data_IF_454664462943
#
_entry.id   IF_454664462943
#
_cell.length_a   1.000
_cell.length_b   1.000
_cell.length_c   1.000
_cell.angle_alpha   90.00
_cell.angle_beta   90.00
_cell.angle_gamma   90.00
#
_symmetry.space_group_name_H-M   'P 1'
#
loop_
_entity.id
_entity.type
_entity.pdbx_description
1 polymer ?
#
# COMPACT_ATOMS: atom_id res chain seq x y z
N UNK A 1 48.07 11.63 47.18
CA UNK A 1 46.69 11.69 46.97
C UNK A 1 46.67 12.20 45.31
N UNK A 2 46.24 11.20 44.75
CA UNK A 2 45.39 11.68 42.97
C UNK A 2 43.97 12.22 43.31
N UNK A 3 44.69 13.61 42.59
CA UNK A 3 42.55 13.88 41.87
C UNK A 3 42.34 13.02 40.65
N UNK A 4 41.03 12.10 41.09
CA UNK A 4 40.43 11.94 40.05
C UNK A 4 39.89 12.96 38.96
N UNK A 5 40.25 13.53 38.01
CA UNK A 5 39.48 14.27 37.09
C UNK A 5 38.56 13.45 36.10
N UNK A 6 37.06 13.88 37.01
CA UNK A 6 36.02 13.33 36.07
C UNK A 6 35.61 13.99 35.19
N UNK A 7 35.22 13.20 33.71
CA UNK A 7 35.56 13.62 32.67
C UNK A 7 33.94 13.71 32.20
N UNK A 8 32.89 14.83 32.47
CA UNK A 8 31.44 14.46 31.95
C UNK A 8 31.51 14.40 30.16
N UNK A 9 31.68 13.53 29.92
CA UNK A 9 31.22 13.19 28.31
C UNK A 9 29.66 14.02 28.45
N UNK A 10 29.85 15.21 27.74
CA UNK A 10 28.08 15.30 27.24
C UNK A 10 28.02 14.60 25.78
N UNK A 11 26.87 13.61 26.26
CA UNK A 11 26.63 13.18 24.71
C UNK A 11 25.61 14.27 24.16
N UNK A 12 25.97 14.95 23.19
CA UNK A 12 24.89 15.33 22.42
C UNK A 12 24.18 14.64 21.34
N UNK A 13 23.14 14.13 22.14
CA UNK A 13 22.53 13.34 21.07
C UNK A 13 21.36 14.48 19.83
N UNK A 14 22.18 14.46 18.83
CA UNK A 14 21.98 15.16 17.49
C UNK A 14 20.65 15.00 17.18
N UNK A 15 19.36 14.63 18.34
CA UNK A 15 17.84 14.37 17.79
C UNK A 15 18.18 15.82 16.70
N UNK A 16 17.79 15.51 15.40
CA UNK A 16 17.66 16.97 14.40
C UNK A 16 16.38 17.34 15.20
N UNK A 17 16.63 18.42 15.20
CA UNK A 17 15.04 19.49 15.88
C UNK A 17 14.38 19.82 14.69
N UNK A 18 13.42 18.70 14.45
CA UNK A 18 12.41 18.76 13.73
C UNK A 18 11.53 20.30 13.80
N UNK A 19 11.87 21.21 13.21
CA UNK A 19 11.53 22.58 13.11
C UNK A 19 10.06 22.55 12.62
N UNK A 20 9.28 23.01 13.78
CA UNK A 20 7.97 23.27 13.98
C UNK A 20 7.93 24.44 12.79
N UNK A 21 6.95 24.56 11.98
CA UNK A 21 6.19 25.96 11.38
C UNK A 21 4.76 25.96 11.27
N UNK A 22 5.12 27.16 11.93
CA UNK A 22 3.29 27.84 11.49
C UNK A 22 3.29 28.26 10.02
N UNK A 23 1.94 27.15 9.57
CA UNK A 23 1.37 27.16 8.33
C UNK A 23 0.19 28.21 8.16
N UNK A 24 -0.14 28.73 9.25
CA UNK A 24 -1.10 29.49 9.64
C UNK A 24 -1.34 30.97 8.46
N UNK A 25 0.10 31.15 8.69
CA UNK A 25 0.45 32.26 7.66
C UNK A 25 0.47 32.23 5.89
N UNK A 26 0.25 30.96 5.36
CA UNK A 26 0.37 30.91 4.20
C UNK A 26 -0.97 31.16 3.88
N UNK A 27 -1.57 32.27 2.64
CA UNK A 27 -2.53 32.35 2.19
C UNK A 27 -3.89 31.31 2.08
N UNK A 28 -2.87 29.78 1.21
CA UNK A 28 -3.53 28.82 0.71
C UNK A 28 -3.87 28.12 1.84
N UNK A 29 -3.68 28.13 3.19
CA UNK A 29 -4.40 27.10 4.43
C UNK A 29 -4.73 27.93 4.75
N UNK A 30 -4.98 29.54 4.61
CA UNK A 30 -6.20 30.27 5.55
C UNK A 30 -7.50 29.96 4.64
N UNK A 31 -7.32 30.06 3.11
CA UNK A 31 -8.64 29.57 1.89
C UNK A 31 -8.55 27.63 2.65
N UNK A 32 -7.99 27.27 2.83
CA UNK A 32 -8.46 25.78 3.25
C UNK A 32 -9.23 25.77 4.67
N UNK A 33 -8.81 26.53 5.52
CA UNK A 33 -8.85 26.98 6.58
C UNK A 33 -10.65 27.22 6.24
N UNK A 34 -10.83 28.29 5.47
CA UNK A 34 -12.03 28.94 5.41
C UNK A 34 -13.08 27.97 4.63
N UNK A 35 -12.43 27.15 3.82
CA UNK A 35 -13.23 26.15 3.41
C UNK A 35 -13.95 24.73 4.27
N UNK A 36 -12.43 24.60 4.90
CA UNK A 36 -12.99 23.49 6.09
C UNK A 36 -14.18 24.00 6.90
N UNK A 37 -13.96 25.39 7.80
CA UNK A 37 -15.25 25.65 8.85
C UNK A 37 -16.73 25.43 7.47
N UNK A 38 -16.77 26.54 6.57
CA UNK A 38 -17.71 26.87 5.53
C UNK A 38 -18.58 25.55 5.27
N UNK A 39 -17.70 24.70 4.90
CA UNK A 39 -18.55 23.18 3.98
C UNK A 39 -18.16 22.08 5.01
N UNK A 40 -17.85 21.99 5.83
CA UNK A 40 -17.42 21.19 6.87
C UNK A 40 -17.59 21.12 8.37
N UNK A 41 -18.23 22.51 8.59
CA UNK A 41 -18.21 23.07 10.06
C UNK A 41 -17.46 22.54 11.24
N UNK A 42 -15.97 23.14 10.55
CA UNK A 42 -15.40 22.33 11.35
C UNK A 42 -14.76 23.95 12.38
N UNK A 43 -14.55 24.01 13.91
CA UNK A 43 -14.00 25.14 14.56
C UNK A 43 -12.83 25.76 14.02
N UNK A 44 -12.61 26.85 13.66
CA UNK A 44 -11.96 27.71 12.92
C UNK A 44 -10.43 27.79 14.21
N UNK A 45 -10.52 27.21 15.15
CA UNK A 45 -9.39 27.80 16.66
C UNK A 45 -9.20 26.25 16.32
N UNK A 46 -9.85 25.36 16.47
CA UNK A 46 -9.35 23.72 16.27
C UNK A 46 -8.16 23.78 15.63
N UNK A 47 -8.97 24.41 13.58
CA UNK A 47 -7.77 24.28 12.80
C UNK A 47 -6.44 25.16 13.29
N UNK A 48 -6.68 26.68 13.32
CA UNK A 48 -5.04 27.40 13.22
C UNK A 48 -4.70 26.31 14.61
N UNK A 49 -4.84 25.71 15.74
CA UNK A 49 -4.36 24.92 16.37
C UNK A 49 -3.33 24.05 15.93
N UNK A 50 -3.74 23.31 15.07
CA UNK A 50 -3.52 22.08 14.21
C UNK A 50 -2.37 22.65 13.36
N UNK A 51 -2.77 23.64 12.69
CA UNK A 51 -1.81 24.20 11.50
C UNK A 51 -0.29 25.17 12.10
N UNK A 52 -0.55 25.43 13.66
CA UNK A 52 0.38 26.34 14.15
C UNK A 52 1.73 25.72 14.24
N UNK A 53 1.42 24.46 14.69
CA UNK A 53 2.61 23.34 14.78
C UNK A 53 2.85 22.24 14.38
N UNK A 54 3.52 22.39 13.30
CA UNK A 54 3.41 21.80 12.08
C UNK A 54 5.09 20.76 11.66
N UNK A 55 4.99 19.81 12.16
CA UNK A 55 6.62 19.40 12.08
C UNK A 55 6.70 19.01 10.36
N UNK A 56 8.05 20.16 9.81
CA UNK A 56 8.22 20.27 8.69
C UNK A 56 8.43 18.48 8.17
N UNK A 57 7.82 17.86 6.75
CA UNK A 57 8.56 16.60 6.50
C UNK A 57 9.11 16.35 5.49
N UNK A 58 10.56 17.19 5.59
CA UNK A 58 11.49 17.04 4.10
C UNK A 58 11.57 16.03 3.86
N UNK A 59 11.75 14.47 4.41
CA UNK A 59 12.67 13.64 3.75
C UNK A 59 10.87 12.70 2.99
N UNK A 60 9.57 13.26 3.12
CA UNK A 60 8.50 12.98 2.36
C UNK A 60 8.41 13.99 1.91
N UNK A 61 8.39 15.26 1.58
CA UNK A 61 8.39 15.85 0.33
C UNK A 61 9.66 15.77 -0.96
N UNK A 62 10.78 15.17 -0.38
CA UNK A 62 11.80 14.74 -1.45
C UNK A 62 11.59 13.46 -2.02
N UNK A 63 10.67 13.10 -1.57
CA UNK A 63 10.07 11.57 -3.12
C UNK A 63 9.23 12.40 -4.12
N UNK A 64 8.67 13.60 -3.74
CA UNK A 64 7.80 14.43 -4.84
C UNK A 64 8.39 15.63 -5.37
N UNK A 65 9.30 15.93 -4.94
CA UNK A 65 10.21 17.15 -5.19
C UNK A 65 12.12 16.88 -5.08
N UNK A 66 12.61 16.77 -6.24
CA UNK A 66 13.69 16.48 -5.98
C UNK A 66 14.82 17.50 -5.26
N UNK A 67 14.56 18.99 -5.18
CA UNK A 67 15.28 20.11 -4.70
C UNK A 67 15.34 19.44 -2.82
N UNK A 68 14.20 18.68 -2.39
CA UNK A 68 14.20 18.15 -1.16
C UNK A 68 14.45 16.91 -0.72
N UNK A 69 15.26 16.47 -2.03
CA UNK A 69 15.89 15.22 -1.54
C UNK A 69 17.21 14.91 -0.90
N UNK A 70 17.90 14.15 -0.05
CA UNK A 70 18.90 14.39 0.45
C UNK A 70 19.90 13.24 -0.39
N UNK A 71 20.68 14.04 -1.25
CA UNK A 71 21.76 13.29 -1.88
C UNK A 71 22.71 12.13 -0.88
N UNK A 72 22.72 11.29 -1.59
CA UNK A 72 23.43 10.34 -0.78
C UNK A 72 25.09 10.65 -0.52
N UNK A 73 26.01 10.42 0.52
CA UNK A 73 26.61 10.84 0.73
C UNK A 73 28.12 10.43 -0.73
N UNK A 74 27.97 9.17 -0.72
CA UNK A 74 28.27 8.26 -1.73
C UNK A 74 27.33 7.39 -2.32
N UNK A 75 27.62 7.73 -4.21
CA UNK A 75 26.73 7.13 -4.48
C UNK A 75 26.58 6.20 -4.65
N UNK A 76 25.15 5.27 -4.95
CA UNK A 76 25.80 3.65 -4.77
C UNK A 76 26.70 2.92 -6.05
N UNK A 77 27.51 2.48 -5.88
CA UNK A 77 28.74 1.77 -7.13
C UNK A 77 27.39 0.95 -7.66
N UNK A 78 27.41 1.17 -8.94
CA UNK A 78 25.98 0.62 -9.85
C UNK A 78 26.67 -0.90 -9.85
N UNK A 79 26.06 -1.45 -9.23
CA UNK A 79 26.09 -3.11 -8.93
C UNK A 79 25.35 -3.72 -10.50
N UNK A 80 25.84 -3.51 -11.54
CA UNK A 80 25.31 -4.30 -12.51
C UNK A 80 24.75 -5.68 -11.80
N UNK A 81 23.44 -6.00 -11.57
CA UNK A 81 23.32 -7.38 -11.23
C UNK A 81 22.53 -8.13 -12.71
N UNK A 82 23.02 -9.10 -12.69
CA UNK A 82 22.31 -10.14 -14.00
C UNK A 82 21.12 -10.20 -13.49
N UNK A 83 20.16 -9.81 -13.52
CA UNK A 83 18.73 -9.50 -13.05
C UNK A 83 17.48 -9.00 -13.84
N UNK A 84 16.60 -8.97 -13.94
CA UNK A 84 15.70 -8.54 -14.89
C UNK A 84 15.14 -7.38 -13.53
N UNK A 85 14.16 -6.57 -14.14
CA UNK A 85 13.18 -5.68 -13.31
C UNK A 85 12.11 -7.01 -12.12
N UNK A 86 11.57 -7.85 -12.66
CA UNK A 86 10.64 -8.67 -12.00
C UNK A 86 11.24 -9.36 -10.87
N UNK A 87 12.89 -10.12 -11.55
CA UNK A 87 13.65 -11.10 -10.50
C UNK A 87 14.14 -10.26 -9.21
N UNK A 88 14.14 -8.67 -9.20
CA UNK A 88 14.77 -7.67 -7.86
C UNK A 88 13.10 -7.65 -7.19
N UNK A 89 11.98 -7.60 -8.37
CA UNK A 89 11.49 -7.38 -7.38
C UNK A 89 10.70 -8.71 -6.25
N UNK A 90 10.48 -9.61 -6.86
CA UNK A 90 10.37 -11.23 -6.29
C UNK A 90 11.03 -11.08 -5.55
N UNK A 91 12.46 -11.15 -5.68
CA UNK A 91 13.50 -10.61 -4.42
C UNK A 91 13.11 -10.45 -3.12
N UNK A 92 12.37 -9.05 -3.18
CA UNK A 92 12.09 -8.03 -2.51
C UNK A 92 11.02 -8.40 -1.61
N UNK A 93 10.10 -9.27 -2.43
CA UNK A 93 8.64 -9.37 -2.06
C UNK A 93 7.82 -10.36 -1.69
N UNK A 94 8.36 -11.42 -2.23
CA UNK A 94 8.23 -13.00 -2.31
C UNK A 94 8.95 -14.10 -1.50
N UNK A 95 10.07 -13.42 -0.76
CA UNK A 95 10.98 -14.39 -0.18
C UNK A 95 10.36 -15.26 0.80
N UNK A 96 10.00 -16.23 1.36
CA UNK A 96 10.08 -17.32 2.52
C UNK A 96 9.66 -16.72 4.02
N UNK A 97 10.45 -16.04 4.37
CA UNK A 97 10.54 -14.87 5.57
C UNK A 97 9.02 -14.51 5.40
N UNK A 98 8.76 -13.91 4.01
CA UNK A 98 7.34 -12.76 4.01
C UNK A 98 6.59 -13.97 4.31
N UNK A 99 6.61 -15.45 3.30
CA UNK A 99 5.33 -16.25 3.05
C UNK A 99 4.98 -17.24 4.44
N UNK A 100 5.86 -17.21 5.20
CA UNK A 100 5.94 -17.82 6.70
C UNK A 100 5.51 -16.98 7.74
N UNK A 101 5.74 -15.35 7.51
CA UNK A 101 4.68 -14.66 8.49
C UNK A 101 3.68 -14.69 8.23
N UNK A 102 3.02 -14.36 6.85
CA UNK A 102 1.95 -14.43 6.04
C UNK A 102 0.97 -16.01 6.49
N UNK A 103 1.81 -17.07 6.92
CA UNK A 103 1.18 -18.28 6.76
C UNK A 103 0.39 -18.53 8.75
N UNK A 104 1.62 -17.90 9.49
CA UNK A 104 1.17 -17.69 10.71
C UNK A 104 0.19 -16.60 11.20
N UNK A 105 -0.06 -15.29 10.02
CA UNK A 105 -0.91 -14.28 10.20
C UNK A 105 -2.17 -14.85 9.99
N UNK A 106 -2.23 -15.74 8.90
CA UNK A 106 -3.32 -16.10 8.19
C UNK A 106 -4.31 -17.60 9.43
N UNK A 107 -3.35 -17.90 10.67
CA UNK A 107 -3.78 -18.65 11.45
C UNK A 107 -4.19 -18.09 12.73
N UNK A 108 -3.21 -17.85 12.51
CA UNK A 108 -3.60 -16.65 14.24
C UNK A 108 -5.40 -16.10 13.75
N UNK A 109 -5.06 -15.16 13.05
CA UNK A 109 -6.85 -14.35 12.75
C UNK A 109 -7.91 -15.46 11.63
N UNK A 110 -7.79 -16.89 11.62
CA UNK A 110 -8.22 -17.59 10.91
C UNK A 110 -9.74 -17.75 11.23
N UNK A 111 -10.45 -16.90 12.52
CA UNK A 111 -12.01 -16.78 12.72
C UNK A 111 -12.33 -15.79 11.76
N UNK A 112 -11.58 -14.97 12.46
CA UNK A 112 -12.03 -13.65 11.61
C UNK A 112 -12.26 -14.07 9.61
N UNK A 113 -10.96 -14.25 9.06
CA UNK A 113 -10.54 -14.52 7.94
C UNK A 113 -11.97 -15.45 7.11
N UNK A 114 -12.31 -16.37 7.93
CA UNK A 114 -13.62 -17.31 7.58
C UNK A 114 -15.01 -15.95 7.40
N UNK A 115 -15.28 -15.48 8.85
CA UNK A 115 -16.04 -14.69 8.87
C UNK A 115 -16.30 -13.51 7.29
N UNK A 116 -14.97 -12.96 7.18
CA UNK A 116 -14.60 -12.45 5.69
C UNK A 116 -15.02 -12.93 4.71
N UNK A 117 -14.47 -13.85 4.57
CA UNK A 117 -14.79 -14.72 3.16
C UNK A 117 -16.20 -14.94 3.10
N UNK A 118 -17.09 -15.30 4.24
CA UNK A 118 -18.12 -15.67 3.87
C UNK A 118 -19.13 -14.28 2.89
N UNK A 119 -18.32 -13.33 4.20
CA UNK A 119 -19.19 -11.88 3.79
C UNK A 119 -18.84 -11.51 2.44
N UNK A 120 -17.78 -11.39 2.03
CA UNK A 120 -16.96 -10.56 0.97
C UNK A 120 -16.46 -11.49 -0.18
N UNK A 121 -16.17 -12.30 0.13
CA UNK A 121 -15.93 -13.44 -1.02
C UNK A 121 -14.62 -13.52 -1.20
N UNK A 122 -13.62 -12.76 -0.60
CA UNK A 122 -12.45 -12.69 -1.13
C UNK A 122 -11.59 -13.61 -0.31
N UNK A 123 -10.25 -14.10 -0.84
CA UNK A 123 -9.64 -15.67 -0.24
C UNK A 123 -9.02 -14.83 1.07
N UNK A 124 -8.87 -15.67 1.76
CA UNK A 124 -7.98 -14.79 2.79
C UNK A 124 -6.54 -14.75 2.74
N UNK A 125 -5.83 -15.55 1.16
CA UNK A 125 -4.69 -15.38 1.26
C UNK A 125 -4.38 -14.15 0.74
N UNK A 126 -5.24 -13.91 -0.08
CA UNK A 126 -5.13 -12.55 -1.36
C UNK A 126 -5.19 -11.32 -0.01
N UNK A 127 -6.27 -11.06 0.76
CA UNK A 127 -6.28 -10.11 1.90
C UNK A 127 -4.65 -10.17 2.81
N UNK A 128 -4.36 -11.51 3.14
CA UNK A 128 -2.64 -11.52 4.22
C UNK A 128 -1.83 -11.02 2.96
N UNK A 129 -1.66 -11.34 1.73
CA UNK A 129 -0.46 -10.44 0.72
C UNK A 129 -0.58 -9.27 0.78
N UNK A 130 -1.91 -8.53 0.63
CA UNK A 130 -1.89 -7.39 0.60
C UNK A 130 -0.91 -6.45 2.13
N UNK A 131 -1.21 -6.85 3.17
CA UNK A 131 -1.29 -6.80 4.67
C UNK A 131 0.33 -6.85 4.44
N UNK A 132 0.89 -8.63 4.09
CA UNK A 132 2.29 -8.76 4.05
C UNK A 132 2.79 -7.17 2.98
N UNK A 133 2.74 -7.05 2.10
CA UNK A 133 3.57 -6.42 0.83
C UNK A 133 3.32 -5.03 1.75
N UNK A 134 2.20 -4.35 2.57
CA UNK A 134 1.79 -2.69 2.39
C UNK A 134 2.66 -2.80 3.85
N UNK A 135 2.40 -3.32 4.81
CA UNK A 135 2.92 -3.14 6.27
C UNK A 135 3.45 -4.08 6.72
N UNK A 136 4.14 -5.60 6.09
CA UNK A 136 4.83 -6.29 6.25
C UNK A 136 4.43 -7.50 7.78
N UNK A 137 2.91 -7.56 7.82
CA UNK A 137 1.90 -7.82 8.69
C UNK A 137 1.98 -6.98 9.70
N UNK A 138 2.20 -5.50 9.87
CA UNK A 138 1.88 -5.28 11.01
C UNK A 138 3.11 -4.39 11.55
N UNK A 139 4.26 -4.84 11.00
CA UNK A 139 5.51 -4.37 11.30
C UNK A 139 6.41 -2.82 10.81
N UNK A 140 5.83 -2.56 9.78
CA UNK A 140 5.84 -0.99 9.04
C UNK A 140 4.34 -0.58 8.64
N UNK A 141 3.96 0.05 9.95
CA UNK A 141 2.79 0.59 9.69
C UNK A 141 2.65 2.41 9.13
N UNK A 142 4.35 2.65 8.88
CA UNK A 142 4.99 4.41 9.08
C UNK A 142 5.32 4.65 9.89
N UNK A 143 5.82 5.93 9.75
CA UNK A 143 6.99 6.30 10.60
C UNK A 143 6.89 8.30 10.31
N UNK A 144 5.48 7.95 10.05
CA UNK A 144 5.40 9.64 9.49
C UNK A 144 4.26 10.48 10.19
N UNK A 145 4.13 11.78 11.01
CA UNK A 145 3.03 12.11 11.10
C UNK A 145 2.01 12.58 10.34
N UNK A 146 0.79 10.99 10.30
CA UNK A 146 0.09 11.53 9.39
C UNK A 146 -0.59 13.19 8.78
N UNK A 147 -0.78 14.32 9.84
CA UNK A 147 -1.32 15.11 9.45
C UNK A 147 -0.30 16.25 9.08
N UNK A 148 1.28 16.03 9.78
CA UNK A 148 2.21 17.03 9.39
C UNK A 148 2.90 16.53 8.06
N UNK A 149 2.80 15.20 7.70
CA UNK A 149 2.90 14.37 6.29
C UNK A 149 1.86 15.58 5.25
N UNK A 150 1.10 14.95 5.15
CA UNK A 150 -0.25 15.74 4.39
C UNK A 150 0.02 16.80 4.35
N UNK A 151 0.24 17.85 5.21
CA UNK A 151 0.33 19.33 5.58
C UNK A 151 1.20 19.87 4.64
N UNK A 152 2.54 19.06 4.81
CA UNK A 152 3.54 19.58 4.19
C UNK A 152 3.21 19.35 2.48
N UNK A 153 2.89 18.31 2.39
CA UNK A 153 2.80 18.09 0.86
C UNK A 153 1.54 18.70 0.18
N UNK A 154 0.68 19.21 1.04
CA UNK A 154 -0.39 19.71 0.85
C UNK A 154 -0.15 21.40 0.23
N UNK A 155 0.65 21.66 1.37
CA UNK A 155 1.31 23.47 0.89
C UNK A 155 2.59 23.81 0.74
N UNK A 156 3.44 22.65 0.42
CA UNK A 156 4.90 23.08 0.00
C UNK A 156 4.65 22.88 -1.61
N UNK A 157 5.97 22.65 -2.63
CA UNK A 157 6.31 22.67 -3.49
C UNK A 157 5.97 21.84 -4.16
N UNK A 158 5.05 20.65 -4.51
CA UNK A 158 5.59 19.40 -5.33
C UNK A 158 4.32 18.71 -6.44
N UNK A 159 4.76 18.14 -7.16
CA UNK A 159 3.81 17.49 -8.55
C UNK A 159 2.55 17.23 -8.04
N UNK A 160 1.96 17.00 -6.80
CA UNK A 160 1.27 16.51 -6.35
C UNK A 160 0.27 17.06 -5.05
N UNK A 161 0.64 18.28 -5.29
CA UNK A 161 0.08 19.36 -3.84
C UNK A 161 -1.31 19.31 -3.87
N UNK A 162 -2.31 19.26 -5.61
CA UNK A 162 -3.62 19.11 -5.62
C UNK A 162 -3.97 18.00 -4.77
N UNK A 163 -3.56 17.07 -5.32
CA UNK A 163 -4.02 15.25 -4.61
C UNK A 163 -4.02 15.31 -2.95
N UNK A 164 -2.64 16.09 -2.80
CA UNK A 164 -2.10 16.02 -1.21
C UNK A 164 -3.11 16.86 0.00
N UNK A 165 -3.98 17.58 -0.41
CA UNK A 165 -4.33 19.17 -0.09
C UNK A 165 -5.71 18.32 -0.49
N UNK A 166 -6.31 17.31 -0.95
CA UNK A 166 -7.45 16.50 -1.36
C UNK A 166 -7.51 15.58 0.16
N UNK A 167 -6.73 14.68 0.09
CA UNK A 167 -6.08 14.12 1.22
C UNK A 167 -6.03 14.58 2.55
N UNK A 168 -5.34 15.84 3.04
CA UNK A 168 -5.59 15.98 3.95
C UNK A 168 -7.08 16.75 4.45
N UNK A 169 -7.56 17.02 3.75
CA UNK A 169 -8.93 17.31 3.53
C UNK A 169 -10.04 16.06 4.42
N UNK A 170 -9.73 15.05 3.63
CA UNK A 170 -10.05 13.88 3.70
C UNK A 170 -9.28 13.25 5.63
N UNK A 171 -8.28 13.09 5.49
CA UNK A 171 -7.71 12.79 6.91
C UNK A 171 -8.64 13.94 8.08
N UNK A 172 -8.83 14.85 7.80
CA UNK A 172 -10.01 15.92 8.80
C UNK A 172 -10.82 15.53 9.03
N UNK A 173 -11.54 15.28 8.08
CA UNK A 173 -13.00 14.65 8.02
C UNK A 173 -13.56 13.69 8.31
N UNK A 174 -12.29 12.33 8.45
CA UNK A 174 -12.36 11.45 9.11
C UNK A 174 -12.30 11.58 10.63
N UNK A 175 -10.89 12.11 10.73
CA UNK A 175 -10.38 11.81 12.47
C UNK A 175 -11.58 13.11 12.84
N UNK A 176 -12.74 13.89 12.68
CA UNK A 176 -13.74 14.14 13.44
C UNK A 176 -14.95 12.89 13.05
N UNK A 177 -15.19 12.31 12.11
CA UNK A 177 -16.13 11.17 12.05
C UNK A 177 -15.61 9.92 12.95
N UNK A 178 -14.46 9.77 12.99
CA UNK A 178 -13.63 8.20 13.49
C UNK A 178 -13.60 8.70 15.35
N UNK A 179 -13.47 10.04 15.64
CA UNK A 179 -12.79 10.66 17.03
C UNK A 179 -11.88 10.55 17.08
N UNK A 180 -10.89 10.75 16.28
CA UNK A 180 -9.29 10.87 17.02
C UNK A 180 -8.56 11.82 16.40
N UNK A 181 -7.43 12.21 17.37
CA UNK A 181 -6.77 13.12 16.76
C UNK A 181 -5.78 13.11 15.31
N UNK A 182 -5.95 13.89 14.37
CA UNK A 182 -4.82 13.49 13.39
C UNK A 182 -3.74 13.24 13.40
N UNK A 183 -3.15 13.81 14.57
CA UNK A 183 -1.70 14.35 15.14
C UNK A 183 -0.93 12.88 15.48
N UNK A 184 -1.73 12.04 15.87
CA UNK A 184 -1.14 10.83 16.67
C UNK A 184 -1.69 9.77 15.74
N UNK A 185 -1.37 9.78 14.44
CA UNK A 185 -1.31 8.61 13.92
C UNK A 185 -0.17 8.65 12.62
N UNK A 186 0.26 7.67 12.73
CA UNK A 186 1.02 7.71 12.09
C UNK A 186 0.75 6.64 10.48
N UNK A 187 1.55 7.12 9.43
CA UNK A 187 1.34 6.92 8.02
C UNK A 187 2.86 6.40 7.21
N UNK A 188 2.59 6.52 5.96
CA UNK A 188 3.37 6.66 5.03
C UNK A 188 3.84 7.79 4.86
N UNK A 189 5.67 7.98 4.11
CA UNK A 189 5.63 9.14 3.00
C UNK A 189 5.09 10.07 2.45
N UNK A 190 3.66 9.01 1.89
CA UNK A 190 2.71 9.95 1.15
C UNK A 190 1.44 9.99 2.34
N UNK A 191 1.08 10.01 3.37
CA UNK A 191 0.24 9.86 4.03
C UNK A 191 -0.48 8.11 4.29
N UNK A 192 -0.75 7.17 3.53
CA UNK A 192 -1.24 6.28 3.70
C UNK A 192 -1.21 5.26 5.12
N UNK A 193 -2.12 5.03 5.42
CA UNK A 193 -2.59 4.42 7.39
C UNK A 193 -3.10 3.32 7.65
N UNK A 194 -2.52 3.10 8.45
CA UNK A 194 -2.41 1.48 9.06
C UNK A 194 -2.40 0.15 8.60
N UNK A 195 -2.57 -1.25 8.60
CA UNK A 195 -2.43 -1.90 7.93
C UNK A 195 -2.30 -2.54 6.39
N UNK A 196 -3.64 -1.55 6.12
CA UNK A 196 -3.55 -2.17 4.66
C UNK A 196 -3.24 -0.87 3.65
N UNK A 197 -2.59 0.13 4.59
CA UNK A 197 -1.77 1.29 4.01
C UNK A 197 -3.24 2.33 2.97
N UNK A 198 -4.27 2.61 3.40
CA UNK A 198 -5.13 3.31 3.10
C UNK A 198 -5.05 4.55 2.98
N UNK A 199 -4.81 5.44 1.64
CA UNK A 199 -5.16 6.77 1.78
C UNK A 199 -6.23 7.52 2.66
N UNK A 200 -6.21 8.80 3.14
CA UNK A 200 -7.39 9.12 3.99
C UNK A 200 -8.63 8.77 3.52
N UNK A 201 -8.72 9.23 1.82
CA UNK A 201 -9.99 8.94 1.03
C UNK A 201 -10.64 7.86 0.75
N UNK A 202 -9.48 6.88 0.75
CA UNK A 202 -9.67 5.18 0.67
C UNK A 202 -10.47 4.64 2.16
N UNK A 203 -9.68 5.11 2.92
CA UNK A 203 -10.35 4.70 3.94
C UNK A 203 -11.73 5.13 4.50
N UNK A 204 -12.45 5.98 4.18
CA UNK A 204 -13.20 7.01 4.22
C UNK A 204 -14.71 5.71 3.60
N UNK A 205 -13.79 6.13 2.20
CA UNK A 205 -14.66 4.84 1.01
C UNK A 205 -15.05 3.44 1.83
N UNK A 206 -13.88 2.95 2.21
CA UNK A 206 -14.12 0.78 2.08
C UNK A 206 -13.50 0.94 3.70
N UNK A 207 -13.44 1.44 5.00
CA UNK A 207 -12.88 1.26 5.78
C UNK A 207 -14.32 0.92 6.52
N UNK A 208 -14.56 -0.60 7.31
CA UNK A 208 -15.58 -1.24 7.88
C UNK A 208 -15.18 -1.39 9.25
N UNK A 209 -15.94 -1.12 10.31
CA UNK A 209 -16.12 -1.72 11.45
C UNK A 209 -16.80 -3.01 11.43
N UNK A 210 -15.26 -3.76 11.36
CA UNK A 210 -16.13 -5.20 11.63
C UNK A 210 -16.17 -6.14 13.04
N UNK A 211 -15.12 -5.48 13.90
CA UNK A 211 -15.25 -5.66 15.20
C UNK A 211 -16.89 -5.29 15.89
N UNK A 212 -17.71 -4.29 15.57
CA UNK A 212 -18.64 -3.74 15.96
C UNK A 212 -18.01 -2.87 17.36
N UNK A 213 -16.94 -2.36 17.30
CA UNK A 213 -17.07 -1.40 18.16
C UNK A 213 -17.12 0.28 18.15
N UNK A 214 -17.93 0.84 17.27
CA UNK A 214 -18.42 1.91 16.88
C UNK A 214 -17.18 2.31 15.93
N UNK A 215 -16.36 2.26 16.03
CA UNK A 215 -15.00 2.66 15.17
C UNK A 215 -14.66 2.02 13.85
N UNK A 216 -14.42 2.45 12.83
CA UNK A 216 -13.70 1.89 11.79
C UNK A 216 -12.25 2.09 12.02
N UNK A 217 -11.39 1.17 11.70
CA UNK A 217 -9.99 1.38 12.50
C UNK A 217 -8.90 0.65 11.71
N UNK A 218 -8.26 0.85 10.63
CA UNK A 218 -7.33 0.52 10.19
C UNK A 218 -6.05 0.56 10.78
N UNK A 219 -6.10 0.06 12.43
CA UNK A 219 -5.31 -0.06 12.89
C UNK A 219 -5.30 -1.56 14.06
N UNK A 220 -6.66 -1.73 14.01
CA UNK A 220 -7.81 -3.07 14.17
C UNK A 220 -7.36 -3.80 13.31
N UNK A 221 -7.25 -5.18 13.47
CA UNK A 221 -6.59 -6.54 12.70
C UNK A 221 -8.12 -6.86 11.74
N UNK A 222 -8.83 -6.95 12.74
CA UNK A 222 -10.46 -7.42 12.11
C UNK A 222 -10.89 -6.54 11.20
N UNK A 223 -11.01 -5.06 11.40
CA UNK A 223 -11.13 -3.90 10.77
C UNK A 223 -10.67 -3.89 9.36
N UNK A 224 -9.24 -3.87 9.62
CA UNK A 224 -8.46 -3.77 8.70
C UNK A 224 -8.26 -4.97 7.33
N UNK A 225 -8.81 -6.48 7.81
CA UNK A 225 -8.55 -7.70 6.64
C UNK A 225 -10.24 -7.11 6.14
N UNK A 226 -11.54 -6.97 7.07
CA UNK A 226 -12.53 -6.83 6.43
C UNK A 226 -12.40 -5.88 5.56
N UNK A 227 -11.36 -4.37 6.01
CA UNK A 227 -11.74 -3.44 4.70
C UNK A 227 -11.11 -3.64 3.79
N UNK A 228 -9.65 -4.06 3.38
CA UNK A 228 -9.24 -4.94 2.24
C UNK A 228 -9.89 -5.73 1.53
N UNK A 229 -10.67 -6.57 2.15
CA UNK A 229 -12.08 -7.17 2.12
C UNK A 229 -12.76 -7.08 1.04
N UNK A 230 -13.80 -5.60 1.68
CA UNK A 230 -14.76 -4.51 1.07
C UNK A 230 -14.12 -3.97 -0.21
N UNK A 231 -12.46 -3.29 -0.28
CA UNK A 231 -11.90 -2.67 -1.23
C UNK A 231 -12.11 -3.68 -2.16
N UNK A 232 -11.80 -4.55 -1.93
CA UNK A 232 -11.79 -5.98 -3.51
C UNK A 232 -12.84 -5.84 -3.88
N UNK A 233 -14.25 -6.21 -3.06
CA UNK A 233 -15.55 -5.96 -3.35
C UNK A 233 -16.16 -5.20 -4.40
N UNK A 234 -15.63 -3.89 -3.86
CA UNK A 234 -16.26 -2.75 -4.19
C UNK A 234 -15.66 -2.54 -5.61
N UNK A 235 -14.21 -2.92 -5.58
CA UNK A 235 -13.84 -2.97 -7.21
C UNK A 235 -14.23 -4.03 -7.69
N UNK A 236 -15.00 -4.90 -7.60
CA UNK A 236 -15.44 -5.76 -8.57
C UNK A 236 -14.91 -7.29 -8.61
N UNK A 237 -14.48 -7.65 -7.07
CA UNK A 237 -13.54 -8.99 -7.12
C UNK A 237 -15.03 -9.93 -7.10
N UNK A 238 -14.63 -11.05 -8.32
CA UNK A 238 -15.54 -12.41 -8.43
C UNK A 238 -15.35 -13.52 -7.03
N UNK A 239 -16.31 -13.47 -6.36
CA UNK A 239 -15.76 -14.88 -5.32
C UNK A 239 -15.48 -16.21 -6.16
N UNK A 240 -14.97 -17.18 -6.21
CA UNK A 240 -14.64 -18.50 -7.17
C UNK A 240 -13.73 -18.32 -8.16
N UNK A 241 -13.65 -16.56 -9.11
CA UNK A 241 -13.17 -16.44 -9.97
C UNK A 241 -11.49 -16.44 -10.06
N UNK A 242 -10.74 -16.80 -11.21
CA UNK A 242 -9.69 -17.11 -10.81
C UNK A 242 -8.88 -15.27 -10.96
N UNK A 243 -7.74 -15.34 -10.65
CA UNK A 243 -6.92 -14.47 -10.98
C UNK A 243 -6.12 -14.49 -12.37
N UNK A 244 -5.66 -15.59 -12.16
CA UNK A 244 -4.29 -15.40 -13.44
C UNK A 244 -3.83 -16.87 -13.83
N UNK A 245 -2.77 -17.09 -14.88
CA UNK A 245 -2.14 -18.37 -15.15
C UNK A 245 -1.31 -17.55 -15.95
N UNK A 246 0.01 -18.59 -15.47
CA UNK A 246 1.06 -18.35 -16.26
C UNK A 246 0.73 -18.95 -17.97
N UNK A 247 1.40 -18.66 -18.98
CA UNK A 247 1.49 -18.66 -20.04
C UNK A 247 2.64 -19.03 -20.78
N UNK A 248 2.63 -19.39 -21.64
CA UNK A 248 3.71 -20.38 -22.78
C UNK A 248 3.55 -19.45 -23.66
N UNK A 249 4.21 -19.28 -24.62
CA UNK A 249 4.40 -18.90 -25.78
C UNK A 249 5.19 -19.00 -26.61
N UNK A 250 4.91 -18.76 -28.27
CA UNK A 250 6.03 -19.58 -29.82
C UNK A 250 6.28 -18.04 -29.83
N UNK A 251 7.74 -17.75 -30.37
CA UNK A 251 7.89 -16.71 -30.87
C UNK A 251 7.98 -15.37 -30.38
N UNK A 252 8.08 -14.50 -31.21
CA UNK A 252 8.02 -12.84 -30.64
C UNK A 252 6.63 -12.23 -30.98
N UNK A 253 5.62 -12.86 -31.32
CA UNK A 253 4.52 -12.54 -31.98
C UNK A 253 3.69 -11.83 -31.05
N UNK A 254 3.49 -12.28 -29.32
CA UNK A 254 3.35 -11.14 -28.08
C UNK A 254 3.94 -9.82 -28.43
N UNK A 255 4.87 -9.79 -28.84
CA UNK A 255 5.57 -8.46 -28.60
C UNK A 255 4.74 -6.87 -29.55
N UNK A 256 3.99 -7.62 -30.28
CA UNK A 256 3.20 -6.96 -31.38
C UNK A 256 1.97 -6.01 -30.30
N UNK A 257 1.83 -6.53 -29.44
CA UNK A 257 0.79 -6.33 -28.27
C UNK A 257 1.19 -5.86 -27.07
N UNK A 258 0.38 -4.92 -26.61
CA UNK A 258 0.66 -4.01 -25.69
C UNK A 258 0.55 -4.67 -24.30
N UNK A 259 1.55 -4.78 -23.43
CA UNK A 259 1.31 -5.65 -22.24
C UNK A 259 0.44 -4.64 -21.12
N UNK A 260 0.24 -5.38 -19.99
CA UNK A 260 0.01 -4.71 -18.90
C UNK A 260 -1.43 -4.64 -18.40
N UNK A 261 -2.06 -4.31 -17.38
CA UNK A 261 -3.53 -4.61 -16.83
C UNK A 261 -4.47 -3.90 -17.63
N UNK A 262 -4.06 -2.80 -18.81
CA UNK A 262 -4.45 -1.19 -18.94
C UNK A 262 -5.38 -2.43 -20.57
N UNK A 263 -4.81 -3.17 -20.99
CA UNK A 263 -5.49 -3.66 -22.26
C UNK A 263 -5.80 -5.08 -22.21
N UNK A 264 -7.13 -5.12 -23.00
CA UNK A 264 -7.66 -6.47 -22.56
C UNK A 264 -7.90 -7.08 -24.22
N UNK A 265 -7.51 -8.81 -24.18
CA UNK A 265 -7.20 -8.92 -25.44
C UNK A 265 -8.17 -10.30 -25.09
N UNK A 266 -9.13 -11.20 -26.30
CA UNK A 266 -9.83 -12.66 -26.47
C UNK A 266 -8.55 -13.19 -26.62
N UNK A 267 -8.77 -14.03 -26.31
CA UNK A 267 -7.41 -15.20 -26.03
C UNK A 267 -7.36 -15.73 -27.33
N UNK A 268 -8.25 -15.87 -28.19
CA UNK A 268 -7.80 -16.26 -29.80
C UNK A 268 -7.42 -15.11 -30.44
N UNK A 269 -7.29 -13.81 -30.11
CA UNK A 269 -6.07 -12.53 -30.94
C UNK A 269 -4.77 -12.61 -30.23
N UNK A 270 -4.50 -13.41 -29.18
CA UNK A 270 -3.52 -13.62 -28.90
C UNK A 270 -2.57 -15.08 -29.51
N UNK A 271 -2.59 -15.38 -30.52
CA UNK A 271 -2.25 -16.31 -31.32
C UNK A 271 -0.67 -16.82 -30.55
N UNK A 272 -0.34 -18.04 -30.70
CA UNK A 272 0.70 -18.63 -30.15
C UNK A 272 0.88 -18.29 -28.74
N UNK A 273 -0.04 -18.09 -27.93
CA UNK A 273 0.46 -17.58 -26.26
C UNK A 273 -0.92 -18.72 -25.62
N UNK A 274 -0.07 -19.54 -24.92
CA UNK A 274 -1.58 -20.41 -24.48
C UNK A 274 -0.76 -20.47 -22.98
N UNK A 275 -1.95 -20.96 -22.04
CA UNK A 275 -1.81 -21.33 -20.48
C UNK A 275 -0.68 -22.42 -20.18
N UNK A 276 0.26 -22.45 -19.87
CA UNK A 276 0.75 -24.08 -18.85
C UNK A 276 -0.35 -24.84 -18.48
N UNK A 277 -1.39 -24.44 -17.42
CA UNK A 277 -1.95 -25.39 -17.24
C UNK A 277 -3.20 -25.44 -18.16
N UNK A 278 -3.63 -26.67 -18.78
CA UNK A 278 -4.17 -26.95 -19.87
C UNK A 278 -5.70 -27.16 -19.19
N UNK A 279 -5.92 -26.84 -17.70
CA UNK A 279 -7.26 -27.23 -17.43
C UNK A 279 -7.56 -25.38 -16.50
N UNK A 280 -7.13 -25.01 -17.09
CA UNK A 280 -7.21 -23.29 -17.19
C UNK A 280 -8.88 -22.72 -17.87
N UNK A 281 -9.59 -22.56 -17.29
CA UNK A 281 -11.06 -22.59 -18.36
C UNK A 281 -11.48 -21.70 -17.86
N UNK A 282 -10.88 -19.98 -17.89
CA UNK A 282 -11.26 -18.84 -17.90
C UNK A 282 -11.37 -18.62 -19.65
N UNK A 283 -13.12 -18.27 -19.83
CA UNK A 283 -13.10 -18.07 -21.36
C UNK A 283 -13.39 -16.44 -21.47
N UNK A 284 -13.27 -15.39 -20.59
CA UNK A 284 -13.23 -14.28 -20.99
C UNK A 284 -12.50 -13.97 -21.36
N UNK A 285 -12.15 -12.04 -21.91
CA UNK A 285 -10.97 -11.43 -22.34
C UNK A 285 -9.73 -11.20 -21.02
N UNK A 286 -8.77 -11.82 -21.04
CA UNK A 286 -7.51 -11.67 -20.64
C UNK A 286 -6.91 -10.59 -20.72
N UNK A 287 -5.69 -9.81 -19.70
CA UNK A 287 -4.68 -8.96 -19.63
C UNK A 287 -3.27 -9.76 -20.10
N UNK A 288 -3.13 -9.39 -21.34
CA UNK A 288 -1.15 -10.11 -21.45
C UNK A 288 -0.62 -9.26 -20.50
N UNK A 289 0.24 -10.18 -19.19
CA UNK A 289 0.96 -9.76 -18.05
C UNK A 289 2.35 -9.78 -18.70
N UNK A 290 3.08 -9.24 -18.71
CA UNK A 290 5.13 -9.34 -19.23
C UNK A 290 5.61 -8.89 -17.68
N UNK A 291 5.94 -9.90 -17.56
CA UNK A 291 7.08 -9.97 -16.27
C UNK A 291 9.02 -9.81 -16.40
N UNK A 292 9.55 -9.18 -16.46
CA UNK A 292 10.78 -8.86 -17.46
C UNK A 292 11.96 -9.68 -16.13
N UNK A 293 11.85 -10.58 -16.69
CA UNK A 293 13.26 -11.81 -16.00
C UNK A 293 14.60 -11.67 -16.79
N UNK A 294 15.53 -11.96 -16.39
CA UNK A 294 17.35 -11.74 -16.71
C UNK A 294 17.41 -11.89 -18.28
N UNK A 295 17.26 -13.39 -18.73
CA UNK A 295 17.26 -13.26 -19.70
C UNK A 295 15.58 -13.83 -20.83
N UNK A 296 14.52 -13.17 -20.20
CA UNK A 296 13.63 -13.87 -21.16
C UNK A 296 12.30 -12.94 -20.67
N UNK A 297 10.51 -12.83 -20.79
CA UNK A 297 10.02 -12.83 -20.78
C UNK A 297 9.10 -13.69 -19.96
N UNK A 298 8.47 -13.60 -18.84
CA UNK A 298 7.41 -13.80 -18.32
C UNK A 298 6.55 -13.80 -18.57
N UNK A 299 5.73 -14.64 -18.89
CA UNK A 299 3.94 -13.95 -19.43
C UNK A 299 2.88 -14.41 -18.88
N UNK A 300 1.76 -13.85 -18.60
CA UNK A 300 0.60 -14.46 -17.61
C UNK A 300 -0.43 -13.84 -18.56
N UNK A 301 -1.55 -14.89 -18.51
CA UNK A 301 -3.07 -14.22 -18.78
C UNK A 301 -3.60 -13.73 -17.31
N UNK A 302 -4.20 -12.07 -16.87
CA UNK A 302 -4.65 -11.51 -15.81
C UNK A 302 -6.08 -11.61 -16.31
N UNK A 303 -6.97 -12.14 -15.43
CA UNK A 303 -8.36 -12.08 -15.48
C UNK A 303 -9.10 -11.06 -14.88
N UNK A 304 -9.93 -10.80 -14.69
CA UNK A 304 -11.23 -9.85 -13.82
C UNK A 304 -10.36 -9.94 -12.38
N UNK A 305 -10.40 -10.38 -11.72
CA UNK A 305 -9.85 -10.16 -10.35
C UNK A 305 -8.02 -9.94 -10.13
N UNK A 306 -7.46 -10.44 -11.40
CA UNK A 306 -5.79 -9.46 -11.43
C UNK A 306 -5.97 -7.73 -11.25
N UNK A 307 -7.13 -7.59 -12.69
CA UNK A 307 -7.16 -6.02 -12.43
C UNK A 307 -8.02 -5.54 -11.12
N UNK A 308 -8.44 -6.20 -10.63
CA UNK A 308 -9.29 -6.04 -9.19
C UNK A 308 -7.90 -5.55 -8.23
N UNK A 309 -6.94 -6.38 -8.25
CA UNK A 309 -5.83 -6.46 -7.42
C UNK A 309 -5.20 -4.91 -8.02
N UNK A 310 -4.78 -4.52 -9.37
CA UNK A 310 -4.35 -3.28 -10.08
C UNK A 310 -5.11 -2.04 -9.59
N UNK A 311 -6.29 -1.83 -8.96
CA UNK A 311 -7.31 -0.53 -8.51
C UNK A 311 -5.93 -0.53 -6.80
N UNK A 312 -5.70 -1.23 -6.04
CA UNK A 312 -5.26 -0.84 -4.94
C UNK A 312 -3.75 -0.35 -5.54
N UNK A 313 -3.02 -0.67 -5.86
CA UNK A 313 -1.98 -0.03 -6.66
C UNK A 313 -2.05 -0.20 -7.97
N UNK A 314 -1.73 0.78 -8.58
CA UNK A 314 -1.95 0.94 -10.40
C UNK A 314 -0.32 0.39 -11.35
N UNK A 315 -0.03 -0.72 -11.07
CA UNK A 315 1.27 -1.68 -11.38
C UNK A 315 0.68 -3.17 -11.82
N UNK A 316 0.64 -3.53 -12.65
CA UNK A 316 1.14 -4.90 -13.06
C UNK A 316 1.77 -5.51 -12.27
N UNK A 317 3.41 -4.85 -11.84
CA UNK A 317 3.63 -6.02 -10.88
C UNK A 317 3.93 -5.98 -9.53
N UNK A 318 3.04 -5.15 -9.13
CA UNK A 318 2.25 -5.00 -7.55
C UNK A 318 1.16 -6.04 -8.20
N UNK A 319 0.42 -6.40 -8.60
CA UNK A 319 -0.52 -6.87 -8.50
C UNK A 319 0.29 -8.32 -9.01
N UNK A 320 1.39 -8.38 -9.46
CA UNK A 320 1.23 -9.97 -9.63
C UNK A 320 2.35 -10.57 -8.52
N UNK A 321 3.15 -9.92 -7.83
CA UNK A 321 3.57 -9.64 -6.61
C UNK A 321 2.31 -10.32 -4.92
N UNK A 322 1.42 -9.67 -5.45
CA UNK A 322 0.17 -9.81 -4.39
C UNK A 322 -0.15 -11.52 -4.87
N UNK A 323 -0.82 -11.31 -6.18
CA UNK A 323 -0.62 -12.86 -6.54
C UNK A 323 0.23 -13.86 -6.79
N UNK A 324 1.32 -13.60 -6.36
CA UNK A 324 1.92 -14.89 -6.38
C UNK A 324 2.31 -15.30 -4.83
N UNK A 325 2.59 -14.14 -4.22
CA UNK A 325 2.49 -14.13 -2.41
C UNK A 325 1.66 -14.44 -2.24
N UNK A 326 -0.20 -14.61 -2.18
CA UNK A 326 -1.15 -15.58 -1.91
C UNK A 326 -0.64 -16.69 -2.45
N UNK A 327 -0.54 -17.15 -3.54
CA UNK A 327 -0.40 -18.48 -3.82
C UNK A 327 0.54 -19.18 -3.34
N UNK A 328 1.93 -18.64 -2.74
CA UNK A 328 2.85 -19.43 -1.89
C UNK A 328 2.45 -19.41 -0.62
N UNK A 329 1.56 -18.06 -0.10
CA UNK A 329 1.16 -18.72 1.10
C UNK A 329 0.32 -19.66 1.58
N UNK A 330 -0.78 -19.77 0.48
CA UNK A 330 -1.94 -20.68 0.62
C UNK A 330 -1.15 -21.84 0.30
N UNK A 331 -0.47 -22.51 -0.52
CA UNK A 331 0.66 -23.93 -0.63
C UNK A 331 1.42 -24.10 0.99
N UNK A 332 2.07 -22.96 1.25
CA UNK A 332 2.97 -23.35 2.63
C UNK A 332 1.84 -23.30 3.59
N UNK A 333 0.28 -23.07 3.70
CA UNK A 333 -0.76 -22.74 4.56
C UNK A 333 -0.76 -24.27 4.89
N UNK A 334 -1.62 -24.83 3.55
CA UNK A 334 -2.35 -26.04 3.23
C UNK A 334 -1.01 -26.98 3.74
N UNK A 335 0.41 -27.08 3.55
CA UNK A 335 0.76 -27.86 3.92
C UNK A 335 1.62 -28.08 5.05
N UNK A 336 1.35 -26.65 6.13
CA UNK A 336 1.71 -26.93 7.46
C UNK A 336 0.59 -27.15 8.28
N UNK A 337 -0.58 -27.38 7.93
CA UNK A 337 -1.72 -27.39 8.57
C UNK A 337 -2.89 -27.96 7.85
N UNK A 338 -2.60 -28.95 7.21
CA UNK A 338 -3.40 -29.80 6.10
C UNK A 338 -4.78 -29.35 6.49
N UNK A 339 -5.18 -28.58 6.02
CA UNK A 339 -6.29 -27.67 5.73
C UNK A 339 -6.16 -26.44 5.45
N UNK A 340 -7.41 -25.45 4.99
CA UNK A 340 -7.48 -24.17 4.53
C UNK A 340 -8.35 -23.31 4.92
N UNK A 341 -8.07 -22.13 5.40
CA UNK A 341 -9.08 -20.89 5.71
C UNK A 341 -10.49 -20.62 5.08
N UNK A 342 -11.65 -21.42 4.80
CA UNK A 342 -12.70 -21.21 4.06
C UNK A 342 -14.00 -21.14 5.12
#
# INVERSE_FOLDING_TARGET
MKQVRLLLILLLLLTGIVEAKDYNNKREVKNFINMMVKKHHFKRSKLKRLFRHVKFQRGALGMFNPKYRKKPKHPPKRRYTKSGTWDRYEKMLLGNTRVNKGVKYMRDYRSIFKKVYRKYGVPPEYITAIIGIESYYGYNRGKFPAFDTLTTLAFEPNRRKKYFKYELKNLLLLSKKERFNPKNVKSSFAGAIGLGQFMPSSYDAFAVDFNRDGRRSLQTTSDAIASIANYFKKNGWRKGETVGTRVSYKGSRYTRRKTGYKHKYSRNSLGGVAPYDKSWSYNKKVRLIKLNRYKYDELWYGAKNFYVITRYNHSSYYAMAVHQLAQKIKVAYKKRYNSYVR
#
